data_IF_955901192033
#
_entry.id   IF_955901192033
#
_cell.length_a   1.000
_cell.length_b   1.000
_cell.length_c   1.000
_cell.angle_alpha   90.00
_cell.angle_beta   90.00
_cell.angle_gamma   90.00
#
_symmetry.space_group_name_H-M   'P 1'
#
loop_
_entity.id
_entity.type
_entity.pdbx_description
1 polymer ?
#
# COMPACT_ATOMS: atom_id res chain seq x y z
N UNK A 1 -3.18 -2.39 24.63
CA UNK A 1 -1.96 -2.45 23.98
C UNK A 1 -2.05 -3.39 22.16
N UNK A 2 -3.38 -3.42 22.21
CA UNK A 2 -4.22 -4.82 21.42
C UNK A 2 -4.30 -4.01 19.63
N UNK A 3 -4.57 -3.07 19.78
CA UNK A 3 -4.50 -3.11 18.57
C UNK A 3 -3.79 -2.17 17.51
N UNK A 4 -2.50 -2.41 17.69
CA UNK A 4 -1.19 -2.34 17.15
C UNK A 4 -1.35 -4.11 16.21
N UNK A 5 -1.46 -5.47 16.57
CA UNK A 5 -1.63 -6.30 16.00
C UNK A 5 -2.09 -6.64 14.98
N UNK A 6 -3.34 -5.64 14.44
CA UNK A 6 -4.39 -5.87 13.17
C UNK A 6 -3.79 -5.66 12.49
N UNK A 7 -2.69 -4.43 12.48
CA UNK A 7 -2.02 -3.87 10.97
C UNK A 7 -0.92 -4.69 10.05
N UNK A 8 -1.26 -4.51 8.73
CA UNK A 8 -0.02 -4.87 8.40
C UNK A 8 1.39 -4.86 8.86
N UNK A 9 1.74 -5.98 8.85
CA UNK A 9 3.23 -6.10 9.56
C UNK A 9 4.64 -6.19 8.51
N UNK A 10 4.34 -6.01 7.08
CA UNK A 10 5.13 -5.60 5.74
C UNK A 10 5.65 -6.86 5.53
N UNK A 11 5.19 -7.81 5.54
CA UNK A 11 5.06 -9.41 5.04
C UNK A 11 4.13 -9.26 3.68
N UNK A 12 4.97 -10.38 3.04
CA UNK A 12 4.73 -11.00 1.88
C UNK A 12 4.12 -12.68 1.88
N UNK A 13 3.61 -13.18 0.93
CA UNK A 13 2.86 -14.86 1.77
C UNK A 13 2.85 -14.73 0.32
N UNK A 14 3.30 -16.73 -0.03
CA UNK A 14 2.87 -16.96 -1.25
C UNK A 14 2.23 -18.33 -1.44
N UNK A 15 0.83 -17.78 -2.48
CA UNK A 15 0.39 -19.14 -2.51
C UNK A 15 -0.08 -20.32 -3.72
N UNK A 16 0.50 -21.20 -4.06
CA UNK A 16 0.38 -22.37 -5.36
C UNK A 16 -1.49 -22.31 -5.43
N UNK A 17 -1.53 -21.49 -6.51
CA UNK A 17 -2.60 -21.53 -7.31
C UNK A 17 -3.43 -23.25 -7.24
N UNK A 18 -2.33 -24.06 -7.29
CA UNK A 18 -2.88 -25.26 -7.49
C UNK A 18 -3.75 -25.89 -6.72
N UNK A 19 -3.21 -25.45 -5.31
CA UNK A 19 -3.37 -25.77 -3.65
C UNK A 19 -4.61 -24.96 -3.25
N UNK A 20 -5.24 -24.03 -4.22
CA UNK A 20 -6.81 -23.91 -4.00
C UNK A 20 -7.95 -24.96 -4.68
N UNK A 21 -8.61 -25.35 -3.78
CA UNK A 21 -9.69 -26.32 -3.92
C UNK A 21 -10.26 -25.60 -4.85
N UNK A 22 -10.90 -26.63 -6.39
CA UNK A 22 -11.71 -25.98 -6.56
C UNK A 22 -13.41 -26.68 -5.71
N UNK A 23 -14.03 -25.51 -5.78
CA UNK A 23 -15.85 -25.88 -5.35
C UNK A 23 -16.57 -25.34 -6.01
N UNK A 24 -17.83 -25.46 -5.67
CA UNK A 24 -19.29 -25.13 -6.77
C UNK A 24 -19.34 -23.59 -6.54
N UNK A 25 -19.73 -22.54 -7.39
CA UNK A 25 -20.27 -21.73 -7.11
C UNK A 25 -21.61 -21.94 -5.50
N UNK A 26 -20.65 -20.59 -4.95
CA UNK A 26 -21.87 -20.41 -3.89
C UNK A 26 -21.42 -21.13 -2.83
N UNK A 27 -20.53 -22.47 -3.20
CA UNK A 27 -19.68 -22.94 -1.73
C UNK A 27 -19.12 -21.67 -1.12
N UNK A 28 -18.62 -22.40 0.63
CA UNK A 28 -17.71 -21.28 1.09
C UNK A 28 -16.49 -21.58 0.85
N UNK A 29 -15.31 -21.05 0.51
CA UNK A 29 -13.90 -21.12 -0.19
C UNK A 29 -13.83 -21.17 1.24
N UNK A 30 -11.93 -21.54 0.72
CA UNK A 30 -10.67 -21.86 2.33
C UNK A 30 -10.27 -20.75 2.79
N UNK A 31 -10.26 -20.16 3.83
CA UNK A 31 -9.41 -19.41 4.45
C UNK A 31 -7.99 -19.11 4.07
N UNK A 32 -7.64 -18.39 3.77
CA UNK A 32 -5.71 -18.01 3.11
C UNK A 32 -5.11 -18.50 4.38
N UNK A 33 -5.30 -18.23 5.16
CA UNK A 33 -4.70 -19.08 6.61
C UNK A 33 -4.54 -20.59 6.38
N UNK A 34 -5.51 -21.21 5.87
CA UNK A 34 -4.72 -22.69 5.78
C UNK A 34 -4.37 -23.08 4.43
N UNK A 35 -4.45 -22.23 3.55
CA UNK A 35 -3.43 -22.29 2.20
C UNK A 35 -1.61 -21.57 2.10
N UNK A 36 -1.59 -20.78 3.19
CA UNK A 36 -0.40 -19.98 3.43
C UNK A 36 0.19 -19.75 5.14
N UNK A 37 1.25 -19.17 4.81
CA UNK A 37 1.55 -18.31 6.52
C UNK A 37 0.99 -17.35 6.72
N UNK A 38 0.16 -17.00 6.25
CA UNK A 38 -0.92 -15.87 6.71
C UNK A 38 -1.71 -16.15 7.62
N UNK A 39 -1.37 -15.27 9.02
CA UNK A 39 -2.40 -15.30 9.95
C UNK A 39 -3.55 -13.65 10.15
N UNK A 40 -4.52 -14.00 9.96
CA UNK A 40 -5.66 -13.10 10.09
C UNK A 40 -5.85 -12.60 11.10
N UNK A 41 -5.42 -13.33 12.31
CA UNK A 41 -5.44 -12.41 13.85
C UNK A 41 -4.45 -10.94 14.24
N UNK A 42 -3.57 -11.41 13.07
CA UNK A 42 -2.15 -10.55 13.15
C UNK A 42 -1.61 -9.60 12.10
N UNK A 43 -2.19 -10.14 10.72
CA UNK A 43 -2.15 -9.57 9.57
C UNK A 43 -3.39 -8.74 8.79
N UNK A 44 -3.52 -8.13 8.26
CA UNK A 44 -4.58 -7.53 7.08
C UNK A 44 -3.90 -7.61 5.58
N UNK A 45 -4.53 -8.11 4.75
CA UNK A 45 -4.53 -7.73 3.47
C UNK A 45 -4.77 -6.72 2.66
N UNK A 46 -3.68 -6.49 2.14
CA UNK A 46 -3.33 -4.97 1.55
C UNK A 46 -3.40 -5.13 0.32
N UNK A 47 -2.97 -6.06 -0.95
CA UNK A 47 -2.59 -6.32 -2.26
C UNK A 47 -2.47 -7.84 -2.23
N UNK A 48 -3.28 -8.15 -3.25
CA UNK A 48 -3.65 -9.48 -3.84
C UNK A 48 -3.14 -9.49 -5.31
N UNK A 49 -1.88 -10.28 -5.95
CA UNK A 49 -1.70 -9.95 -7.46
C UNK A 49 -0.79 -11.71 -7.72
N UNK A 50 -1.15 -11.93 -9.17
CA UNK A 50 -0.11 -13.11 -9.47
C UNK A 50 0.96 -12.78 -9.73
N UNK A 51 1.90 -13.44 -9.24
CA UNK A 51 3.09 -13.41 -9.12
C UNK A 51 3.94 -12.98 -10.55
N UNK A 52 3.69 -13.53 -11.83
CA UNK A 52 4.22 -12.97 -12.95
C UNK A 52 3.63 -11.57 -13.78
N UNK A 53 2.52 -10.95 -12.85
CA UNK A 53 2.56 -9.33 -12.80
C UNK A 53 3.15 -8.83 -12.08
N UNK A 54 3.52 -9.19 -10.95
CA UNK A 54 4.20 -8.41 -9.81
C UNK A 54 5.96 -7.96 -10.32
N UNK A 55 6.30 -9.09 -11.56
CA UNK A 55 7.96 -9.46 -11.30
C UNK A 55 7.76 -7.91 -12.47
N UNK A 56 6.93 -7.48 -13.63
CA UNK A 56 6.93 -6.80 -14.73
C UNK A 56 6.45 -5.23 -13.87
N UNK A 57 6.02 -4.69 -12.50
CA UNK A 57 5.55 -3.88 -11.55
C UNK A 57 6.53 -3.08 -11.37
N UNK A 58 6.35 -1.73 -10.96
CA UNK A 58 6.81 -0.97 -9.79
C UNK A 58 5.27 -0.95 -9.29
N UNK A 59 5.99 -1.23 -7.61
CA UNK A 59 5.07 -0.47 -6.24
C UNK A 59 5.38 0.50 -5.81
N UNK A 60 4.34 1.01 -5.64
CA UNK A 60 4.16 2.02 -4.21
C UNK A 60 4.01 1.26 -3.08
N UNK A 61 4.68 1.76 -1.81
CA UNK A 61 4.15 1.35 -0.72
C UNK A 61 4.01 2.56 0.30
N UNK A 62 3.32 3.20 1.17
CA UNK A 62 2.93 4.20 1.60
C UNK A 62 2.59 3.25 3.45
N UNK A 63 2.94 4.43 4.44
CA UNK A 63 2.80 3.36 5.54
C UNK A 63 1.64 4.35 6.63
N UNK A 64 1.43 4.25 7.71
CA UNK A 64 0.63 5.38 8.47
C UNK A 64 1.37 6.62 8.97
N UNK A 65 2.74 6.24 9.11
CA UNK A 65 3.75 7.64 9.64
C UNK A 65 4.25 8.29 8.06
N UNK A 66 3.30 8.12 7.22
CA UNK A 66 3.71 8.75 5.90
C UNK A 66 5.65 8.63 5.25
N UNK A 67 5.90 7.35 5.62
CA UNK A 67 7.16 6.88 4.49
C UNK A 67 6.25 6.17 3.40
N UNK A 68 7.56 6.22 2.49
CA UNK A 68 6.89 6.02 0.74
C UNK A 68 8.09 5.49 0.08
N UNK A 69 7.70 4.44 -0.71
CA UNK A 69 9.06 4.09 -1.52
C UNK A 69 7.91 3.99 -2.79
N UNK A 70 9.20 3.57 -4.11
CA UNK A 70 8.80 2.87 -5.19
C UNK A 70 9.99 1.69 -5.08
N UNK A 71 9.20 0.59 -5.04
CA UNK A 71 9.79 -0.97 -5.26
C UNK A 71 9.48 -1.56 -6.49
N UNK A 72 10.97 -1.91 -7.12
CA UNK A 72 10.47 -3.01 -8.25
C UNK A 72 9.96 -3.96 -8.37
N UNK A 73 9.04 -4.97 -8.84
CA UNK A 73 8.36 -6.49 -8.57
C UNK A 73 9.18 -7.02 -8.35
N UNK A 74 10.45 -6.94 -9.54
CA UNK A 74 11.21 -7.96 -9.48
C UNK A 74 11.90 -8.53 -8.21
N UNK A 75 12.47 -7.38 -7.26
CA UNK A 75 12.52 -7.83 -5.76
C UNK A 75 11.57 -9.08 -4.92
N UNK A 76 10.29 -8.84 -5.47
CA UNK A 76 9.44 -9.97 -4.88
C UNK A 76 9.46 -11.24 -5.56
N UNK A 77 10.19 -11.85 -6.85
CA UNK A 77 10.17 -12.74 -7.21
C UNK A 77 11.49 -13.79 -6.49
N UNK A 78 10.89 -14.68 -5.63
CA UNK A 78 11.52 -15.42 -4.32
C UNK A 78 11.02 -16.72 -4.49
N UNK A 79 11.89 -17.42 -4.06
CA UNK A 79 11.01 -18.88 -3.50
C UNK A 79 10.57 -19.20 -2.73
N UNK A 80 10.90 -17.91 -1.49
CA UNK A 80 10.28 -18.15 -0.10
C UNK A 80 8.90 -17.74 0.36
N UNK A 81 7.98 -19.07 0.60
CA UNK A 81 6.66 -18.70 1.10
C UNK A 81 6.71 -17.54 2.00
N UNK A 82 7.25 -17.09 2.54
CA UNK A 82 6.82 -15.78 3.15
C UNK A 82 8.50 -15.13 3.41
N UNK A 83 7.93 -14.06 3.19
CA UNK A 83 9.63 -12.64 3.34
C UNK A 83 9.07 -11.19 3.76
N UNK A 84 10.10 -10.61 4.06
CA UNK A 84 9.50 -9.15 4.74
C UNK A 84 9.30 -8.73 3.15
N UNK A 85 8.35 -7.92 3.04
CA UNK A 85 8.27 -7.36 2.23
C UNK A 85 8.26 -6.09 1.58
N UNK A 86 8.58 -5.46 2.88
CA UNK A 86 9.04 -4.00 3.03
C UNK A 86 9.84 -3.84 4.65
N UNK A 87 10.75 -3.10 4.90
CA UNK A 87 11.34 -2.72 6.36
C UNK A 87 10.72 -1.72 7.01
N UNK A 88 9.53 -1.92 7.79
CA UNK A 88 8.94 -0.75 8.79
C UNK A 88 10.25 -0.11 9.70
N UNK A 89 9.81 1.54 10.33
CA UNK A 89 9.98 2.09 11.52
C UNK A 89 9.54 1.54 12.59
N UNK A 90 10.07 1.77 13.47
CA UNK A 90 9.35 1.38 14.79
C UNK A 90 7.73 2.00 15.31
N UNK A 91 7.00 1.23 15.57
CA UNK A 91 5.38 1.35 15.22
C UNK A 91 5.22 2.07 14.26
N UNK A 92 5.47 1.41 12.95
CA UNK A 92 4.90 1.38 11.98
C UNK A 92 4.33 0.75 11.21
N UNK A 93 3.23 1.42 10.52
CA UNK A 93 2.80 0.14 9.61
C UNK A 93 2.27 0.32 7.90
N UNK A 94 2.19 -0.86 7.06
CA UNK A 94 1.54 -0.60 6.22
C UNK A 94 0.02 0.07 5.61
N UNK A 95 -0.04 0.77 5.24
CA UNK A 95 -1.60 1.35 4.77
C UNK A 95 -1.90 1.35 3.18
N UNK A 96 -0.91 0.69 2.44
CA UNK A 96 -1.31 1.21 1.02
C UNK A 96 0.05 0.15 0.36
N UNK A 97 -0.52 -1.10 -0.65
CA UNK A 97 1.17 -1.59 -1.54
C UNK A 97 -0.09 -1.70 -3.04
N UNK A 98 0.26 -1.08 -4.24
CA UNK A 98 -0.37 -1.23 -5.37
C UNK A 98 0.52 -0.77 -6.33
N UNK A 99 0.30 -1.29 -7.66
CA UNK A 99 1.23 -0.82 -8.81
C UNK A 99 0.63 0.23 -9.19
N UNK A 100 2.14 0.92 -9.33
CA UNK A 100 2.03 2.77 -9.90
C UNK A 100 2.61 2.80 -11.03
N UNK A 101 2.90 1.70 -12.29
CA UNK A 101 3.22 2.08 -13.30
C UNK A 101 3.01 2.87 -14.31
N UNK A 102 1.24 3.31 -14.25
CA UNK A 102 0.96 4.09 -15.27
C UNK A 102 0.10 4.76 -14.76
N UNK A 103 0.63 5.25 -13.13
CA UNK A 103 -0.03 6.62 -12.46
C UNK A 103 0.71 7.33 -12.36
N UNK A 104 0.08 8.70 -12.49
CA UNK A 104 1.12 9.98 -12.48
C UNK A 104 1.34 10.17 -11.04
N UNK A 105 0.26 10.22 -10.36
CA UNK A 105 -0.05 11.06 -9.13
C UNK A 105 -0.31 10.44 -7.89
N UNK A 106 -0.40 10.67 -6.85
CA UNK A 106 -0.24 10.38 -5.34
C UNK A 106 -1.61 11.16 -4.53
N UNK A 107 -2.16 10.98 -4.04
CA UNK A 107 -3.18 11.55 -3.13
C UNK A 107 -2.66 11.11 -1.87
N UNK A 108 -2.34 11.44 -0.76
CA UNK A 108 -2.33 11.37 0.48
C UNK A 108 -3.53 11.77 1.70
N UNK A 109 -4.15 11.02 2.22
CA UNK A 109 -5.14 11.31 3.42
C UNK A 109 -4.98 11.16 4.29
N UNK A 110 -4.58 12.29 5.30
CA UNK A 110 -4.59 11.89 6.67
C UNK A 110 -5.87 11.61 7.76
N UNK A 111 -5.84 10.73 8.96
CA UNK A 111 -7.05 10.91 10.01
C UNK A 111 -7.35 12.15 9.97
N UNK A 112 -6.53 13.30 9.97
CA UNK A 112 -6.87 14.53 10.72
C UNK A 112 -8.04 15.14 9.57
N UNK A 113 -8.13 15.06 8.84
CA UNK A 113 -8.49 15.08 7.36
C UNK A 113 -8.20 16.01 6.36
N UNK A 114 -6.42 15.92 5.97
CA UNK A 114 -5.33 16.83 5.49
C UNK A 114 -5.31 16.00 4.44
N UNK A 115 -5.55 16.56 2.81
CA UNK A 115 -5.35 16.11 1.73
C UNK A 115 -3.80 16.35 1.25
N UNK A 116 -2.89 15.66 0.39
CA UNK A 116 -1.92 16.07 -0.28
C UNK A 116 -1.72 15.31 -1.75
N UNK A 117 -1.27 15.92 -2.44
CA UNK A 117 -1.60 15.24 -3.71
C UNK A 117 -0.06 15.23 -4.16
N UNK A 118 0.79 14.67 -4.69
CA UNK A 118 1.94 14.90 -5.16
C UNK A 118 2.25 14.20 -6.57
N UNK A 119 3.37 14.71 -7.50
CA UNK A 119 3.39 13.67 -8.37
C UNK A 119 4.42 12.19 -7.81
N UNK A 120 4.25 11.33 -8.75
CA UNK A 120 4.46 9.75 -8.47
C UNK A 120 5.91 9.58 -8.98
N UNK A 121 6.60 10.72 -9.73
CA UNK A 121 8.02 10.86 -9.85
C UNK A 121 8.82 11.90 -8.50
N UNK A 122 8.32 12.34 -7.74
CA UNK A 122 9.06 12.81 -6.77
C UNK A 122 9.35 11.63 -5.42
N UNK A 123 8.85 10.82 -5.89
CA UNK A 123 9.13 9.43 -4.69
C UNK A 123 9.85 8.84 -5.37
N UNK A 124 11.03 8.30 -4.18
CA UNK A 124 12.06 7.90 -4.67
C UNK A 124 12.11 6.28 -5.07
N UNK A 125 12.87 5.86 -6.00
CA UNK A 125 12.85 4.25 -6.36
C UNK A 125 13.96 3.77 -5.18
N UNK A 126 13.26 2.54 -4.18
CA UNK A 126 14.11 2.26 -3.54
C UNK A 126 13.93 0.54 -3.52
N UNK A 127 14.58 -0.11 -2.56
CA UNK A 127 14.98 -1.31 -2.59
C UNK A 127 13.60 -1.72 -1.31
N UNK A 128 12.99 -2.71 -1.08
CA UNK A 128 12.51 -3.61 0.01
C UNK A 128 12.80 -3.51 1.14
N UNK A 129 14.02 -3.41 1.33
CA UNK A 129 14.58 -3.55 2.45
C UNK A 129 15.27 -2.15 3.39
N UNK A 130 14.40 -0.85 2.73
CA UNK A 130 14.35 0.52 2.90
C UNK A 130 13.42 0.56 3.80
N UNK A 131 13.50 1.81 4.37
CA UNK A 131 12.21 2.43 4.86
C UNK A 131 11.03 3.32 3.99
N UNK A 132 12.23 3.82 3.29
CA UNK A 132 11.92 4.95 2.60
C UNK A 132 12.31 6.57 2.96
N UNK A 133 11.00 7.15 2.21
CA UNK A 133 10.89 8.95 2.54
C UNK A 133 10.02 9.41 2.73
N UNK A 134 9.41 10.36 3.51
CA UNK A 134 8.56 10.86 3.75
C UNK A 134 7.85 11.49 3.01
N UNK A 135 6.32 11.06 2.24
CA UNK A 135 5.49 11.46 1.73
C UNK A 135 5.17 13.05 2.44
N UNK A 136 4.13 13.37 3.35
CA UNK A 136 3.50 14.03 3.65
C UNK A 136 4.00 14.48 4.63
N UNK A 137 4.01 15.72 5.07
CA UNK A 137 4.48 16.07 7.18
C UNK A 137 3.30 15.92 7.41
N UNK A 138 3.21 15.22 8.50
CA UNK A 138 2.01 15.07 9.40
C UNK A 138 1.42 16.20 10.46
N UNK A 139 0.68 16.57 10.84
CA UNK A 139 0.47 17.34 12.34
C UNK A 139 1.03 16.23 13.53
N UNK A 140 1.63 16.47 14.91
CA UNK A 140 1.59 15.98 15.66
C UNK A 140 0.42 14.97 15.88
N UNK A 141 0.58 13.60 15.87
CA UNK A 141 -0.40 12.92 16.49
C UNK A 141 -1.05 12.10 15.30
N UNK A 142 -1.19 12.76 14.16
CA UNK A 142 -1.82 12.68 13.11
C UNK A 142 -1.35 11.08 12.46
N UNK A 143 -2.27 10.58 11.56
CA UNK A 143 -1.72 9.27 10.71
C UNK A 143 -2.09 9.66 9.17
N UNK A 144 -1.35 8.91 8.41
CA UNK A 144 -2.21 8.69 6.90
C UNK A 144 -3.28 7.55 7.12
N UNK A 145 -3.98 7.50 6.96
CA UNK A 145 -5.58 6.22 6.58
C UNK A 145 -5.55 5.88 5.52
N UNK A 146 -5.50 6.88 4.06
CA UNK A 146 -5.63 6.36 2.94
C UNK A 146 -4.15 6.89 1.82
N UNK A 147 -3.92 5.72 0.96
CA UNK A 147 -3.27 6.38 0.01
C UNK A 147 -3.69 5.85 -1.42
N UNK A 148 -4.05 6.58 -2.93
CA UNK A 148 -4.47 6.59 -3.74
C UNK A 148 -3.28 7.13 -4.81
N UNK A 149 -3.26 6.10 -5.57
CA UNK A 149 -2.56 6.67 -6.74
C UNK A 149 -4.06 6.99 -7.57
N UNK A 150 -3.61 7.70 -8.71
CA UNK A 150 -4.50 8.60 -9.84
C UNK A 150 -3.54 8.74 -11.44
N UNK A 151 -4.63 8.49 -11.84
CA UNK A 151 -4.25 9.37 -13.00
C UNK A 151 -4.93 10.86 -14.03
N UNK A 152 -4.38 11.59 -14.10
CA UNK A 152 -5.04 12.84 -13.52
C UNK A 152 -6.14 13.29 -15.17
N UNK A 153 -6.13 12.64 -15.81
CA UNK A 153 -6.96 12.48 -17.19
C UNK A 153 -8.59 12.07 -16.63
N UNK A 154 -8.60 11.05 -15.50
CA UNK A 154 -9.73 10.12 -15.04
C UNK A 154 -9.98 11.06 -13.64
N UNK A 155 -11.42 11.05 -13.29
CA UNK A 155 -11.67 11.22 -12.38
C UNK A 155 -12.07 10.18 -11.26
N UNK A 156 -11.61 10.56 -9.73
CA UNK A 156 -11.52 9.46 -8.96
C UNK A 156 -12.38 10.35 -7.79
N UNK A 157 -13.64 9.97 -7.30
CA UNK A 157 -14.32 10.61 -6.07
C UNK A 157 -14.34 8.98 -4.85
N UNK A 158 -14.19 9.55 -3.61
CA UNK A 158 -14.06 8.94 -2.82
C UNK A 158 -15.33 9.53 -1.83
N UNK A 159 -16.09 8.48 -1.13
CA UNK A 159 -16.99 9.00 0.49
C UNK A 159 -16.01 9.81 1.23
N UNK A 160 -16.67 10.97 1.62
CA UNK A 160 -15.60 11.87 2.89
C UNK A 160 -16.35 12.38 3.84
N UNK A 161 -16.77 11.53 5.13
CA UNK A 161 -17.83 12.94 5.82
C UNK A 161 -19.21 12.42 4.92
N UNK A 162 -19.80 11.19 4.74
CA UNK A 162 -20.59 10.77 3.99
C UNK A 162 -21.41 11.37 2.84
N UNK A 163 -20.02 12.57 2.11
CA UNK A 163 -20.30 12.81 1.24
C UNK A 163 -19.39 12.70 -0.17
N UNK A 164 -19.50 12.89 -1.18
CA UNK A 164 -18.99 12.09 -2.47
C UNK A 164 -17.54 13.79 -2.34
N UNK A 165 -16.69 12.79 -2.53
CA UNK A 165 -14.93 14.05 -3.04
C UNK A 165 -14.27 13.52 -3.93
N UNK A 166 -14.17 14.51 -4.64
CA UNK A 166 -12.83 14.84 -6.12
C UNK A 166 -11.71 14.84 -5.63
N UNK A 167 -11.15 13.68 -5.73
CA UNK A 167 -9.68 14.11 -5.65
C UNK A 167 -8.69 14.41 -6.58
N UNK A 168 -9.56 15.00 -7.68
CA UNK A 168 -9.18 15.87 -8.99
C UNK A 168 -8.70 17.53 -8.27
N UNK A 169 -9.65 17.31 -7.12
CA UNK A 169 -9.70 19.37 -6.91
C UNK A 169 -8.81 19.23 -5.71
N UNK A 170 -8.16 18.11 -5.29
CA UNK A 170 -7.03 18.81 -4.03
C UNK A 170 -5.66 19.18 -5.22
N UNK A 171 -4.85 20.24 -4.95
CA UNK A 171 -4.04 20.97 -5.77
C UNK A 171 -2.81 19.79 -5.66
N UNK A 172 -2.64 19.68 -7.06
CA UNK A 172 -1.22 19.16 -6.84
C UNK A 172 0.20 20.01 -6.31
N UNK A 173 1.35 19.46 -5.69
CA UNK A 173 2.48 19.77 -4.73
C UNK A 173 3.58 19.45 -5.21
N UNK A 174 4.65 19.97 -5.54
CA UNK A 174 5.87 19.39 -5.83
C UNK A 174 6.78 18.92 -4.43
N UNK A 175 7.10 17.50 -4.27
CA UNK A 175 7.73 17.28 -3.96
C UNK A 175 8.90 17.42 -2.81
N UNK A 176 9.54 18.24 -3.62
CA UNK A 176 11.24 19.16 -3.73
C UNK A 176 10.61 20.04 -2.42
N UNK A 177 9.86 20.99 -2.76
CA UNK A 177 8.93 22.06 -1.60
C UNK A 177 8.52 21.64 -0.39
N UNK A 178 8.49 19.94 -0.13
CA UNK A 178 8.04 19.15 1.17
C UNK A 178 9.71 19.32 2.01
N UNK A 179 10.55 19.19 1.23
CA UNK A 179 12.01 18.68 2.25
C UNK A 179 12.88 20.31 2.34
N UNK A 180 11.97 21.31 1.81
CA UNK A 180 12.53 22.92 2.34
C UNK A 180 11.91 22.87 3.55
#
# INVERSE_FOLDING_TARGET
GDVYKRQDMGRMHSIKVVDIPLVRFRDKGTPVDNLSNYDSTQEQILYVVPVGQVKLSSLLFVTKTSMCKLVAGSEFDVSKRTIASTKLGEEDALIFVGPADEMEQIVFQSQGGYFLRILKNDVSAMKKTSVGVRGMKLAEGDVLEHAYLIEPRQEYTITYHDKPYSLNKVKPVSYTHLRA
#
